data_IF_807775543359
#
_entry.id   IF_807775543359
#
_cell.length_a   1.000
_cell.length_b   1.000
_cell.length_c   1.000
_cell.angle_alpha   90.00
_cell.angle_beta   90.00
_cell.angle_gamma   90.00
#
_symmetry.space_group_name_H-M   'P 1'
#
loop_
_entity.id
_entity.type
_entity.pdbx_description
1 polymer ?
#
# COMPACT_ATOMS: atom_id res chain seq x y z
N UNK A 1 14.25 23.65 11.30
CA UNK A 1 14.06 22.91 11.75
C UNK A 1 13.49 23.15 13.05
N UNK A 2 12.13 22.94 13.13
CA UNK A 2 10.62 22.81 14.58
C UNK A 2 10.81 21.32 14.90
N UNK A 3 11.39 21.63 16.21
CA UNK A 3 11.57 20.16 16.86
C UNK A 3 9.58 19.75 17.51
N UNK A 4 8.74 20.60 16.68
CA UNK A 4 7.58 20.15 16.94
C UNK A 4 6.92 18.93 15.82
N UNK A 5 7.59 19.12 14.70
CA UNK A 5 7.42 18.13 13.59
C UNK A 5 7.68 17.04 13.79
N UNK A 6 9.15 16.94 14.63
CA UNK A 6 9.70 15.49 14.81
C UNK A 6 9.61 14.89 16.01
N UNK A 7 9.04 15.45 16.48
CA UNK A 7 7.74 14.59 17.94
C UNK A 7 6.62 13.73 17.13
N UNK A 8 5.81 14.98 16.33
CA UNK A 8 4.50 14.21 15.73
C UNK A 8 4.86 12.93 14.94
N UNK A 9 6.02 13.50 14.17
CA UNK A 9 6.49 11.92 13.36
C UNK A 9 6.80 10.64 13.67
N UNK A 10 7.29 10.64 14.58
CA UNK A 10 7.40 9.38 15.66
C UNK A 10 6.35 8.71 16.46
N UNK A 11 5.58 9.98 16.77
CA UNK A 11 4.02 9.32 17.56
C UNK A 11 3.77 8.44 16.29
N UNK A 12 3.49 8.81 15.34
CA UNK A 12 2.40 7.92 13.69
C UNK A 12 3.61 6.92 13.54
N UNK A 13 4.68 6.93 13.17
CA UNK A 13 5.49 5.86 13.04
C UNK A 13 4.99 4.52 14.14
N UNK A 14 5.47 4.91 15.80
CA UNK A 14 5.08 4.08 16.61
C UNK A 14 3.56 3.40 16.44
N UNK A 15 2.70 4.36 16.02
CA UNK A 15 1.38 4.04 15.70
C UNK A 15 0.89 2.86 14.69
N UNK A 16 1.46 3.53 13.48
CA UNK A 16 1.73 2.64 12.49
C UNK A 16 2.68 0.87 12.40
N UNK A 17 3.24 1.13 13.45
CA UNK A 17 4.24 -0.25 13.35
C UNK A 17 3.76 -0.91 14.77
N UNK A 18 3.31 -0.52 15.80
CA UNK A 18 2.58 -1.24 16.68
C UNK A 18 0.69 -1.69 16.97
N UNK A 19 -0.27 -0.64 15.97
CA UNK A 19 -1.13 -0.94 16.01
C UNK A 19 -1.33 -1.29 14.68
N UNK A 20 -1.37 -0.61 13.65
CA UNK A 20 -1.87 -0.44 11.92
C UNK A 20 -1.56 -1.63 11.21
N UNK A 21 -0.08 -2.11 11.54
CA UNK A 21 0.57 -3.38 10.88
C UNK A 21 0.66 -4.42 11.14
N UNK A 22 0.42 -4.73 12.46
CA UNK A 22 -0.21 -6.33 13.06
C UNK A 22 -1.84 -6.15 12.88
N UNK A 23 -2.49 -5.17 12.80
CA UNK A 23 -4.26 -5.63 12.31
C UNK A 23 -4.28 -5.65 10.98
N UNK A 24 -3.41 -4.86 10.34
CA UNK A 24 -3.63 -4.91 8.77
C UNK A 24 -2.95 -6.35 8.54
N UNK A 25 -2.11 -6.78 9.16
CA UNK A 25 -1.23 -8.59 8.77
C UNK A 25 -2.61 -9.06 9.31
N UNK A 26 -3.38 -9.38 10.48
CA UNK A 26 -4.27 -9.97 10.33
C UNK A 26 -5.69 -9.74 9.86
N UNK A 27 -5.83 -8.69 9.09
CA UNK A 27 -7.00 -8.66 7.91
C UNK A 27 -6.74 -9.34 6.84
N UNK A 28 -5.36 -9.17 6.56
CA UNK A 28 -5.15 -9.94 5.09
C UNK A 28 -5.11 -11.68 5.65
N UNK A 29 -4.84 -12.36 6.81
CA UNK A 29 -5.15 -13.75 6.87
C UNK A 29 -6.19 -13.97 7.34
N UNK A 30 -6.77 -13.09 7.82
CA UNK A 30 -8.49 -13.58 7.58
C UNK A 30 -9.06 -14.32 5.91
N UNK A 31 -8.34 -13.07 5.05
CA UNK A 31 -9.22 -12.93 3.83
C UNK A 31 -9.43 -14.91 3.82
N UNK A 32 -10.63 -15.36 2.98
CA UNK A 32 -11.08 -16.87 2.77
C UNK A 32 -10.04 -17.35 1.82
N UNK A 33 -9.90 -18.06 1.54
CA UNK A 33 -9.23 -18.86 0.34
C UNK A 33 -7.86 -18.14 -0.48
N UNK A 34 -7.14 -17.37 0.61
CA UNK A 34 -6.16 -16.13 0.46
C UNK A 34 -4.81 -17.07 -0.10
N UNK A 35 -4.69 -16.93 -1.70
CA UNK A 35 -3.06 -17.62 -1.50
C UNK A 35 -1.82 -17.81 -1.03
N UNK A 36 -0.72 -19.17 -0.82
CA UNK A 36 0.14 -18.77 -0.11
C UNK A 36 1.35 -17.99 -1.01
N UNK A 37 1.32 -17.21 -2.29
CA UNK A 37 1.51 -16.46 -3.16
C UNK A 37 0.57 -15.77 -3.37
N UNK A 38 0.65 -14.52 -3.28
CA UNK A 38 -0.50 -13.45 -3.43
C UNK A 38 0.48 -12.10 -4.35
N UNK A 39 -0.78 -11.43 -5.02
CA UNK A 39 -0.23 -9.96 -5.22
C UNK A 39 -1.11 -8.87 -4.89
N UNK A 40 -0.15 -7.74 -4.51
CA UNK A 40 -0.33 -6.91 -3.52
C UNK A 40 -0.42 -5.11 -4.31
N UNK A 41 -1.56 -4.23 -4.44
CA UNK A 41 -1.57 -3.01 -4.55
C UNK A 41 -1.47 -2.20 -2.95
N UNK A 42 -0.26 -1.46 -2.70
CA UNK A 42 -0.86 -0.13 -2.04
C UNK A 42 -0.91 1.53 -2.62
N UNK A 43 -1.72 1.77 -2.61
CA UNK A 43 -1.99 2.94 -3.07
C UNK A 43 -1.96 4.36 -1.86
N UNK A 44 -1.45 5.68 -1.90
CA UNK A 44 -1.16 6.21 -1.00
C UNK A 44 0.28 5.14 0.00
N UNK A 45 1.47 5.04 -0.42
CA UNK A 45 2.25 4.47 0.14
C UNK A 45 3.45 4.91 0.87
N UNK A 46 3.23 6.47 0.73
CA UNK A 46 4.44 6.78 0.86
C UNK A 46 5.62 6.54 1.07
N UNK A 47 6.69 5.90 2.06
CA UNK A 47 7.76 5.92 2.19
C UNK A 47 7.82 4.47 1.79
N UNK A 48 6.80 3.54 2.14
CA UNK A 48 6.22 2.21 1.59
C UNK A 48 6.71 1.50 2.91
N UNK A 49 7.42 2.06 4.43
CA UNK A 49 7.74 1.36 5.50
C UNK A 49 6.66 0.65 6.17
N UNK A 50 5.97 1.15 6.27
CA UNK A 50 4.34 0.21 6.90
C UNK A 50 4.15 -0.89 5.71
N UNK A 51 4.26 -1.14 4.21
CA UNK A 51 3.97 -2.32 3.45
C UNK A 51 5.09 -3.16 3.77
N UNK A 52 6.63 -2.51 3.90
CA UNK A 52 7.31 -3.84 3.74
C UNK A 52 7.60 -4.75 5.16
N UNK A 53 7.06 -3.39 6.43
CA UNK A 53 6.54 -4.83 7.81
C UNK A 53 5.54 -5.41 7.53
N UNK A 54 4.20 -4.92 6.69
CA UNK A 54 3.40 -6.39 6.25
C UNK A 54 3.66 -7.11 5.73
N UNK A 55 4.98 -6.88 4.63
CA UNK A 55 5.28 -7.89 3.96
C UNK A 55 6.19 -9.42 4.23
N UNK A 56 7.01 -8.69 5.41
CA UNK A 56 8.04 -9.25 6.46
C UNK A 56 6.94 -10.36 7.09
N UNK A 57 5.94 -10.00 7.90
CA UNK A 57 5.09 -10.12 8.91
C UNK A 57 4.36 -11.44 8.10
N UNK A 58 3.91 -11.13 6.78
CA UNK A 58 3.14 -12.40 6.27
C UNK A 58 4.20 -13.64 6.05
N UNK A 59 5.80 -12.94 5.22
CA UNK A 59 6.51 -14.03 4.92
C UNK A 59 7.42 -14.98 6.26
N UNK A 60 6.82 -14.29 7.35
CA UNK A 60 6.51 -15.63 8.64
C UNK A 60 5.51 -16.03 8.83
N UNK A 61 4.41 -15.79 8.48
CA UNK A 61 3.36 -16.51 8.09
C UNK A 61 3.13 -17.54 7.24
N UNK A 62 4.06 -17.88 6.06
CA UNK A 62 4.32 -18.27 4.86
C UNK A 62 3.61 -18.10 3.86
N UNK A 63 3.12 -16.26 3.81
CA UNK A 63 2.56 -16.06 2.39
C UNK A 63 3.45 -14.83 2.22
N UNK A 64 3.42 -15.38 0.94
CA UNK A 64 4.95 -14.10 0.07
C UNK A 64 3.81 -13.65 -0.92
N UNK A 65 4.88 -12.14 -1.23
CA UNK A 65 4.12 -11.20 -2.50
C UNK A 65 4.82 -12.02 -3.52
N UNK A 66 4.38 -12.29 -4.80
CA UNK A 66 4.70 -12.07 -5.78
C UNK A 66 4.81 -10.54 -6.81
N UNK A 67 3.92 -9.76 -6.60
CA UNK A 67 3.42 -8.96 -7.25
C UNK A 67 3.16 -7.75 -6.35
N UNK A 68 3.99 -6.84 -6.38
CA UNK A 68 4.01 -5.22 -5.18
C UNK A 68 4.05 -3.88 -6.39
N UNK A 69 2.30 -3.29 -6.28
CA UNK A 69 2.38 -2.17 -6.62
C UNK A 69 2.50 -1.20 -5.29
N UNK A 70 3.62 -0.02 -5.92
CA UNK A 70 3.26 0.87 -4.84
C UNK A 70 2.88 2.25 -5.13
N UNK A 71 2.12 2.80 -5.23
CA UNK A 71 1.53 4.21 -5.92
C UNK A 71 1.15 5.55 -4.65
N UNK A 72 2.07 6.66 -5.33
CA UNK A 72 1.56 7.74 -4.41
C UNK A 72 1.69 8.95 -5.44
N UNK A 73 1.12 10.24 -4.70
CA UNK A 73 0.60 10.94 -5.34
C UNK A 73 2.31 12.25 -4.92
N UNK A 74 2.73 12.33 -3.75
CA UNK A 74 3.61 13.07 -3.55
C UNK A 74 5.08 12.62 -4.30
N UNK A 75 5.56 13.40 -5.43
CA UNK A 75 6.07 13.61 -5.97
C UNK A 75 7.94 13.55 -5.16
N UNK A 76 8.11 13.82 -3.71
CA UNK A 76 9.22 14.14 -2.83
C UNK A 76 9.50 13.04 -2.43
N UNK A 77 8.70 11.91 -2.21
CA UNK A 77 9.13 10.51 -1.67
C UNK A 77 9.86 9.13 -2.12
N UNK A 78 9.94 9.47 -4.01
CA UNK A 78 10.44 8.47 -4.55
C UNK A 78 11.57 7.89 -4.59
N UNK A 79 12.71 9.23 -3.57
CA UNK A 79 13.98 8.55 -3.09
C UNK A 79 13.38 7.10 -2.45
N UNK A 80 12.88 7.58 -1.34
CA UNK A 80 12.63 6.68 -0.15
C UNK A 80 12.11 5.33 -0.55
N UNK A 81 11.12 5.90 -1.03
CA UNK A 81 9.89 4.60 -2.05
C UNK A 81 10.54 3.52 -2.73
N UNK A 82 11.50 4.60 -3.35
CA UNK A 82 12.50 2.90 -4.27
C UNK A 82 13.54 2.78 -3.40
N UNK A 83 14.68 3.36 -2.60
CA UNK A 83 15.11 2.67 -1.62
C UNK A 83 14.59 1.82 -0.71
N UNK A 84 13.17 2.00 -0.23
CA UNK A 84 12.55 0.61 0.61
C UNK A 84 12.11 -0.42 -0.19
N UNK A 85 11.62 -0.14 -1.63
CA UNK A 85 11.36 -1.15 -2.23
C UNK A 85 12.29 -2.58 -3.00
N UNK A 86 13.29 -1.50 -2.71
CA UNK A 86 14.97 -2.61 -3.62
C UNK A 86 15.40 -2.76 -2.28
N UNK A 87 15.09 -2.33 -0.76
CA UNK A 87 16.10 -2.84 -0.05
C UNK A 87 15.90 -4.28 0.72
N UNK A 88 16.78 -5.27 0.75
CA UNK A 88 16.36 -6.34 1.52
C UNK A 88 15.87 -6.94 2.83
N UNK A 89 14.97 -7.52 3.12
CA UNK A 89 14.65 -8.87 1.94
C UNK A 89 13.89 -8.40 0.61
N UNK A 90 14.00 -8.71 -0.37
CA UNK A 90 13.74 -8.79 -1.54
C UNK A 90 12.06 -9.83 -1.25
N UNK A 91 11.22 -9.09 -0.39
CA UNK A 91 9.87 -9.98 -0.71
C UNK A 91 8.68 -10.48 -1.51
N UNK A 92 9.00 -9.34 -2.75
CA UNK A 92 8.22 -9.27 -3.69
C UNK A 92 9.49 -9.54 -5.40
N UNK A 93 8.66 -10.45 -5.74
CA UNK A 93 9.70 -11.00 -7.21
C UNK A 93 9.51 -10.12 -8.24
N UNK A 94 8.47 -9.17 -8.00
CA UNK A 94 8.05 -7.97 -9.51
C UNK A 94 7.46 -6.58 -8.58
N UNK A 95 8.34 -5.60 -8.33
CA UNK A 95 7.86 -4.52 -7.93
C UNK A 95 7.87 -3.42 -8.88
N UNK A 96 6.34 -3.16 -8.80
CA UNK A 96 6.13 -1.55 -9.62
C UNK A 96 6.01 -0.18 -8.63
N UNK A 97 6.81 0.32 -8.72
CA UNK A 97 6.86 2.22 -8.32
C UNK A 97 5.77 2.89 -9.29
N UNK A 98 4.79 3.71 -9.33
CA UNK A 98 4.11 5.00 -9.55
C UNK A 98 4.82 6.09 -8.50
N UNK A 99 4.76 7.18 -8.86
CA UNK A 99 4.87 8.47 -8.58
C UNK A 99 3.88 9.55 -9.09
N UNK A 100 3.00 10.01 -9.15
CA UNK A 100 2.29 10.99 -9.75
C UNK A 100 0.99 11.74 -8.75
N UNK A 101 1.23 13.00 -9.54
CA UNK A 101 -0.07 13.53 -8.54
C UNK A 101 -0.85 14.04 -9.43
N UNK A 102 -0.70 13.90 -10.67
CA UNK A 102 -1.94 13.51 -11.99
C UNK A 102 -2.85 12.20 -11.67
N UNK A 103 -3.78 12.26 -11.41
CA UNK A 103 -4.84 11.35 -11.46
C UNK A 103 -4.87 10.58 -12.48
N UNK A 104 -5.35 11.38 -13.92
CA UNK A 104 -5.53 10.15 -14.93
C UNK A 104 -3.71 9.49 -15.20
N UNK A 105 -3.03 9.73 -15.02
CA UNK A 105 -1.70 8.50 -14.81
C UNK A 105 -1.90 7.54 -13.71
N UNK A 106 -2.46 8.23 -12.58
CA UNK A 106 -2.75 6.83 -11.57
C UNK A 106 -4.25 5.57 -12.21
N UNK A 107 -5.21 6.38 -12.41
CA UNK A 107 -5.70 5.58 -13.30
C UNK A 107 -5.46 4.62 -14.16
N UNK A 108 -4.89 5.36 -15.35
CA UNK A 108 -4.19 4.36 -16.33
C UNK A 108 -3.46 3.29 -15.71
N UNK A 109 -2.58 3.99 -14.87
CA UNK A 109 -1.46 2.87 -14.04
C UNK A 109 -2.81 1.73 -13.21
N UNK A 110 -3.54 2.17 -12.81
CA UNK A 110 -4.26 0.60 -11.94
C UNK A 110 -5.24 0.21 -12.72
N UNK A 111 -5.24 1.02 -13.77
CA UNK A 111 -6.75 0.32 -15.20
C UNK A 111 -5.74 -0.88 -16.18
N UNK A 112 -4.70 -0.65 -16.30
CA UNK A 112 -3.30 -1.66 -16.66
C UNK A 112 -3.02 -2.77 -16.07
N UNK A 113 -3.52 -2.85 -14.31
CA UNK A 113 -3.48 -3.60 -13.57
C UNK A 113 -4.71 -4.14 -12.82
N UNK A 114 -5.98 -3.81 -14.17
CA UNK A 114 -7.26 -4.39 -14.24
C UNK A 114 -7.14 -6.11 -13.69
N UNK A 115 -7.95 -6.54 -12.88
CA UNK A 115 -7.94 -7.58 -12.27
C UNK A 115 -6.91 -8.59 -12.05
N UNK A 116 -5.53 -8.15 -11.58
CA UNK A 116 -4.26 -8.57 -11.24
C UNK A 116 -4.07 -8.64 -9.84
N UNK A 117 -4.51 -8.11 -8.90
CA UNK A 117 -4.04 -7.68 -7.68
C UNK A 117 -4.94 -8.71 -6.41
N UNK A 118 -4.43 -9.48 -5.89
CA UNK A 118 -5.34 -9.88 -4.75
C UNK A 118 -5.54 -9.13 -3.73
N UNK A 119 -4.65 -8.06 -3.15
CA UNK A 119 -5.01 -7.44 -2.03
C UNK A 119 -5.19 -5.73 -2.50
N UNK A 120 -5.61 -5.24 -2.53
CA UNK A 120 -5.66 -3.58 -2.61
C UNK A 120 -5.50 -3.13 -0.84
N UNK A 121 -4.45 -2.22 -0.48
CA UNK A 121 -4.76 -1.35 0.69
C UNK A 121 -4.89 -0.03 0.27
N UNK A 122 -5.23 0.80 0.81
CA UNK A 122 -4.59 2.24 1.35
C UNK A 122 -4.88 2.54 2.85
N UNK A 123 -4.16 2.90 3.09
CA UNK A 123 -3.72 3.36 4.82
C UNK A 123 -3.93 4.93 4.38
N UNK A 124 -4.51 5.44 5.20
CA UNK A 124 -4.55 7.08 5.95
C UNK A 124 -5.15 8.17 4.51
N UNK A 125 -5.12 7.40 3.33
CA UNK A 125 -5.00 8.17 2.01
C UNK A 125 -6.49 9.01 2.01
N UNK A 126 -7.38 8.58 1.95
CA UNK A 126 -9.12 8.77 1.83
C UNK A 126 -9.03 10.19 2.85
N UNK A 127 -8.50 10.48 3.89
CA UNK A 127 -8.94 11.16 4.59
C UNK A 127 -7.91 12.72 4.27
N UNK A 128 -6.99 12.38 3.20
CA UNK A 128 -6.46 13.80 3.00
C UNK A 128 -6.83 14.18 1.23
N UNK A 129 -7.57 13.19 1.08
CA UNK A 129 -8.07 13.74 -0.35
C UNK A 129 -9.31 15.02 0.07
N UNK A 130 -9.73 15.79 -0.53
CA UNK A 130 -10.35 17.06 -0.36
C UNK A 130 -11.87 16.83 -0.96
N UNK A 131 -11.99 15.93 -1.46
CA UNK A 131 -13.61 15.58 -2.29
C UNK A 131 -13.89 14.30 -2.08
N UNK A 132 -15.00 14.22 -1.61
CA UNK A 132 -16.14 12.61 -1.89
C UNK A 132 -15.38 11.95 -3.13
N UNK A 133 -15.98 13.08 -4.14
CA UNK A 133 -16.03 12.56 -5.66
C UNK A 133 -14.74 11.91 -5.93
N UNK A 134 -13.52 12.84 -5.42
CA UNK A 134 -11.85 12.32 -6.09
C UNK A 134 -11.53 11.01 -4.94
N UNK A 135 -12.18 11.21 -3.88
CA UNK A 135 -11.49 9.66 -2.82
C UNK A 135 -12.45 8.58 -3.49
N UNK A 136 -14.04 8.63 -3.87
CA UNK A 136 -14.57 7.34 -4.55
C UNK A 136 -14.05 6.91 -5.30
N UNK A 137 -13.68 7.90 -6.39
CA UNK A 137 -12.75 7.55 -7.57
C UNK A 137 -11.48 6.78 -7.48
N UNK A 138 -10.62 6.87 -6.31
CA UNK A 138 -9.45 6.36 -6.13
C UNK A 138 -10.27 5.28 -5.52
N UNK A 139 -11.11 5.19 -4.63
CA UNK A 139 -11.67 3.76 -4.49
C UNK A 139 -12.30 2.77 -5.67
N UNK A 140 -12.66 3.34 -6.77
CA UNK A 140 -13.52 2.87 -7.49
C UNK A 140 -11.91 2.15 -8.56
N UNK A 141 -10.81 2.66 -8.78
CA UNK A 141 -9.59 2.55 -9.45
C UNK A 141 -8.98 1.17 -8.76
N UNK A 142 -9.09 1.36 -7.64
CA UNK A 142 -8.31 0.35 -6.46
C UNK A 142 -8.71 -0.93 -6.70
N UNK A 143 -10.04 -0.85 -6.71
CA UNK A 143 -11.01 -1.84 -6.45
C UNK A 143 -11.30 -2.48 -7.79
N UNK A 144 -11.00 -1.84 -9.30
CA UNK A 144 -10.76 -2.77 -10.68
C UNK A 144 -9.66 -3.44 -10.60
N UNK A 145 -8.60 -2.58 -10.17
CA UNK A 145 -7.23 -3.48 -10.08
C UNK A 145 -7.56 -5.02 -9.11
N UNK A 146 -8.23 -5.39 -8.27
CA UNK A 146 -8.64 -6.46 -8.03
C UNK A 146 -8.96 -7.51 -8.70
N UNK A 147 -8.36 -8.81 -8.87
CA UNK A 147 -9.27 -10.12 -8.81
C UNK A 147 -10.48 -10.32 -8.23
N UNK A 148 -11.29 -11.04 -9.22
CA UNK A 148 -12.78 -11.37 -8.48
C UNK A 148 -13.01 -11.59 -6.96
N UNK A 149 -11.68 -12.40 -6.63
CA UNK A 149 -11.87 -12.64 -4.90
C UNK A 149 -10.93 -11.99 -4.18
N UNK A 150 -10.29 -10.73 -5.21
CA UNK A 150 -9.28 -9.56 -4.05
C UNK A 150 -10.22 -8.99 -2.80
N UNK A 151 -10.08 -8.56 -2.49
CA UNK A 151 -10.26 -7.52 -1.13
C UNK A 151 -9.24 -6.09 -1.21
N UNK A 152 -10.37 -5.19 -0.54
CA UNK A 152 -10.00 -3.79 -0.81
C UNK A 152 -9.93 -4.08 0.72
N UNK A 153 -8.54 -3.25 1.44
CA UNK A 153 -8.60 -3.18 2.48
C UNK A 153 -8.13 -1.44 3.00
N UNK A 154 -9.20 -1.32 3.79
CA UNK A 154 -9.28 0.12 4.38
C UNK A 154 -8.84 0.36 5.47
N UNK A 155 -7.85 0.94 5.92
CA UNK A 155 -7.43 1.08 7.06
C UNK A 155 -7.56 2.97 7.48
N UNK A 156 -7.77 3.47 8.76
CA UNK A 156 -7.83 4.78 9.22
C UNK A 156 -7.12 5.16 10.57
#
# INVERSE_FOLDING_TARGET
>A
MNSKEAKTGQGVDIIKSTVLTPALVESILEIPNLGKVVSLINVGSGDAISVRDVIEALAEKRHFIENLALVDADTKIFPDLVETATSEPPHSLNTQVLESGDRDVIAAFLERFEGQYDIAITKLVLQQIPTVAEASYLMYSAYGALKPTGELLLKF
#
